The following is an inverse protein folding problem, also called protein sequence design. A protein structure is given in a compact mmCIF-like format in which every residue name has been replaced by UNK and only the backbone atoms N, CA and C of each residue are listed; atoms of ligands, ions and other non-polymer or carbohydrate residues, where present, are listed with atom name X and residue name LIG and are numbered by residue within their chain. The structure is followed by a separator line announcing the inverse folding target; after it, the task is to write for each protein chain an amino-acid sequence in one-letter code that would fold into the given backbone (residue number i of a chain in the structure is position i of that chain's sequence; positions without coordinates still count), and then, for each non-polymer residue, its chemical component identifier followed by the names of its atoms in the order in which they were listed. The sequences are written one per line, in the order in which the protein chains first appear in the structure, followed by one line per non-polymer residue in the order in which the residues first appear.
data_IF_214474989304
#
_entry.id   IF_214474989304
#
_cell.length_a   1.000
_cell.length_b   1.000
_cell.length_c   1.000
_cell.angle_alpha   90.00
_cell.angle_beta   90.00
_cell.angle_gamma   90.00
#
_symmetry.space_group_name_H-M   'P 1'
#
loop_
_entity.id
_entity.type
_entity.pdbx_description
1 polymer ?
#
# COMPACT_ATOMS: atom_id res chain seq x y z
N UNK A 1 -34.93 13.66 -4.15
CA UNK A 1 -35.40 12.72 -4.55
C UNK A 1 -36.11 11.62 -3.70
N UNK A 2 -35.48 11.84 -2.38
CA UNK A 2 -35.99 10.71 -1.61
C UNK A 2 -35.74 9.00 -2.19
N UNK A 3 -34.83 8.56 -3.11
CA UNK A 3 -34.40 7.67 -3.82
C UNK A 3 -34.00 6.71 -2.97
N UNK A 4 -34.46 5.53 -2.28
CA UNK A 4 -33.26 4.54 -1.07
C UNK A 4 -32.27 3.63 -2.11
N UNK A 5 -31.10 3.58 -1.76
CA UNK A 5 -29.73 2.58 -2.72
C UNK A 5 -29.55 1.41 -2.07
N UNK A 6 -29.46 0.41 -1.80
CA UNK A 6 -28.75 -0.45 -1.01
C UNK A 6 -27.01 -0.13 -1.35
N UNK A 7 -26.31 0.35 0.00
CA UNK A 7 -24.92 0.47 -0.21
C UNK A 7 -23.98 -0.91 -0.33
N UNK A 8 -23.73 -1.22 -1.30
CA UNK A 8 -22.56 -2.73 -1.40
C UNK A 8 -21.10 -2.39 -1.20
N UNK A 9 -21.29 -1.17 -1.05
CA UNK A 9 -19.93 -0.80 -0.96
C UNK A 9 -19.26 -0.12 0.28
N UNK A 10 -19.97 0.11 0.96
CA UNK A 10 -19.79 0.44 2.45
C UNK A 10 -19.02 1.75 2.31
N UNK A 11 -19.92 2.86 1.63
CA UNK A 11 -18.76 3.96 1.29
C UNK A 11 -17.63 4.25 0.69
N UNK A 12 -17.65 3.41 0.01
CA UNK A 12 -16.08 2.71 -0.86
C UNK A 12 -15.14 2.19 -0.36
N UNK A 13 -15.61 1.16 0.96
CA UNK A 13 -14.53 0.46 1.88
C UNK A 13 -14.45 1.57 3.12
N UNK A 14 -14.92 2.70 3.23
CA UNK A 14 -14.87 3.44 4.41
C UNK A 14 -15.66 3.66 5.45
N UNK A 15 -16.75 2.93 5.42
CA UNK A 15 -17.66 3.01 6.53
C UNK A 15 -18.11 1.89 7.26
N UNK A 16 -16.86 1.05 7.42
CA UNK A 16 -17.53 -0.29 9.22
C UNK A 16 -18.21 -0.39 9.71
N UNK A 17 -18.14 0.77 10.32
CA UNK A 17 -18.91 1.07 11.77
C UNK A 17 -20.49 1.70 11.12
N UNK A 18 -20.91 1.73 9.88
CA UNK A 18 -22.16 2.80 9.44
C UNK A 18 -21.72 4.06 9.13
N UNK A 19 -22.30 4.73 8.04
CA UNK A 19 -22.37 5.93 8.37
C UNK A 19 -22.46 7.06 9.41
N UNK A 20 -23.31 6.63 10.03
CA UNK A 20 -23.48 7.36 11.54
C UNK A 20 -23.21 7.11 12.67
N UNK A 21 -22.20 6.56 13.11
CA UNK A 21 -21.71 6.03 14.26
C UNK A 21 -21.40 6.98 15.36
N UNK A 22 -22.10 7.31 16.54
CA UNK A 22 -22.28 8.14 17.25
C UNK A 22 -21.38 8.06 18.31
N UNK A 23 -20.84 7.33 18.95
CA UNK A 23 -19.23 6.99 19.61
C UNK A 23 -18.30 7.47 18.43
N UNK A 24 -18.15 7.76 17.34
CA UNK A 24 -17.03 8.43 16.67
C UNK A 24 -16.91 10.12 16.45
N UNK A 25 -18.60 10.50 16.74
CA UNK A 25 -18.50 11.49 16.16
C UNK A 25 -18.87 12.31 17.35
N UNK A 26 -19.35 12.17 18.81
CA UNK A 26 -19.09 12.30 20.08
C UNK A 26 -17.51 12.80 20.53
N UNK A 27 -16.52 11.59 20.00
CA UNK A 27 -15.02 11.80 20.32
C UNK A 27 -14.42 12.75 19.02
N UNK A 28 -14.76 13.30 17.77
CA UNK A 28 -14.51 13.88 16.98
C UNK A 28 -15.44 15.36 17.39
N UNK A 29 -16.76 15.72 17.96
CA UNK A 29 -17.34 17.05 18.80
C UNK A 29 -16.48 17.42 20.28
N UNK A 30 -15.59 16.44 20.44
CA UNK A 30 -15.26 16.57 22.26
C UNK A 30 -13.40 17.05 21.81
N UNK A 31 -13.35 16.73 20.73
CA UNK A 31 -11.61 16.72 19.96
C UNK A 31 -11.71 18.21 19.90
N UNK A 32 -12.42 18.86 18.73
CA UNK A 32 -13.07 19.75 18.30
C UNK A 32 -12.48 21.16 19.26
N UNK A 33 -13.75 20.67 20.13
CA UNK A 33 -13.95 21.16 21.20
C UNK A 33 -12.65 21.79 22.16
N UNK A 34 -11.70 20.40 22.36
CA UNK A 34 -10.38 20.81 23.15
C UNK A 34 -9.33 21.57 22.62
N UNK A 35 -9.24 20.76 21.13
CA UNK A 35 -7.76 21.08 20.44
C UNK A 35 -8.42 21.00 18.44
N UNK A 36 -9.26 21.47 17.77
CA UNK A 36 -9.25 21.30 16.93
C UNK A 36 -7.83 21.30 15.38
N UNK A 37 -7.28 21.93 16.28
CA UNK A 37 -6.15 21.82 15.33
C UNK A 37 -4.78 21.96 15.46
N UNK A 38 -3.42 21.03 15.42
CA UNK A 38 -2.47 21.35 15.51
C UNK A 38 -0.95 20.42 14.76
N UNK A 39 -0.41 21.15 14.68
CA UNK A 39 0.93 20.56 13.72
C UNK A 39 1.48 19.38 14.12
N UNK A 40 2.16 18.88 13.81
CA UNK A 40 3.26 17.64 14.29
C UNK A 40 4.19 17.67 13.24
N UNK A 41 4.70 18.79 13.27
CA UNK A 41 5.97 19.39 12.72
C UNK A 41 7.07 20.05 13.26
N UNK A 42 8.34 19.86 13.25
CA UNK A 42 9.52 20.31 14.14
C UNK A 42 9.72 20.08 15.47
N UNK A 43 9.10 18.70 15.83
CA UNK A 43 9.52 18.64 17.41
C UNK A 43 7.93 18.73 18.20
N UNK A 44 7.11 19.16 17.66
CA UNK A 44 5.84 19.33 18.01
C UNK A 44 4.89 18.55 17.48
N UNK A 45 3.91 18.15 18.75
CA UNK A 45 3.08 17.16 18.07
C UNK A 45 1.82 17.39 19.62
N UNK A 46 0.53 16.18 19.35
CA UNK A 46 -0.38 16.03 20.29
C UNK A 46 -1.08 15.20 20.79
N UNK A 47 -1.70 15.15 21.84
CA UNK A 47 -1.79 14.01 22.70
C UNK A 47 -2.34 12.69 22.03
N UNK A 48 -3.71 13.20 21.01
CA UNK A 48 -3.88 12.03 20.17
C UNK A 48 -2.88 11.53 19.53
N UNK A 49 -2.10 12.12 18.86
CA UNK A 49 -1.33 11.48 17.81
C UNK A 49 -0.24 11.28 18.10
N UNK A 50 -0.15 10.93 19.79
CA UNK A 50 0.67 10.18 20.02
C UNK A 50 0.25 8.99 21.00
N UNK A 51 -0.57 9.15 21.07
CA UNK A 51 -1.58 7.94 21.73
C UNK A 51 -1.97 6.76 20.53
N UNK A 52 -2.35 7.22 19.34
CA UNK A 52 -2.56 6.66 18.15
C UNK A 52 -1.16 6.22 17.68
N UNK A 53 -0.24 6.70 17.59
CA UNK A 53 0.96 6.42 17.07
C UNK A 53 1.08 5.23 18.27
N UNK A 54 1.32 5.21 19.14
CA UNK A 54 1.43 4.14 20.09
C UNK A 54 0.74 2.71 20.01
N UNK A 55 -0.46 2.99 19.51
CA UNK A 55 -1.36 1.84 19.52
C UNK A 55 -1.50 1.25 17.85
N UNK A 56 -1.25 1.82 17.22
CA UNK A 56 0.01 1.15 15.33
C UNK A 56 0.88 0.96 15.80
N UNK A 57 1.97 1.10 16.24
CA UNK A 57 2.88 0.24 16.89
C UNK A 57 2.54 -0.60 17.55
N UNK A 58 1.85 -0.76 18.32
CA UNK A 58 1.85 -2.02 19.01
C UNK A 58 1.28 -3.24 18.45
N UNK A 59 0.10 -2.62 17.64
CA UNK A 59 -0.69 -3.23 16.87
C UNK A 59 0.21 -4.32 15.66
N UNK A 60 1.31 -3.36 14.57
CA UNK A 60 2.41 -3.79 13.65
C UNK A 60 3.77 -4.59 14.73
N UNK A 61 3.50 -4.37 15.93
CA UNK A 61 4.84 -5.01 16.92
C UNK A 61 5.16 -6.51 16.17
N UNK A 62 4.71 -7.14 15.32
CA UNK A 62 5.76 -8.16 14.61
C UNK A 62 6.38 -8.02 13.62
N UNK A 63 5.89 -7.14 13.18
CA UNK A 63 6.30 -6.69 11.90
C UNK A 63 8.11 -5.82 12.42
N UNK A 64 8.08 -5.52 13.64
CA UNK A 64 8.98 -4.53 13.97
C UNK A 64 9.16 -3.10 13.53
N UNK A 65 7.72 -2.38 13.61
CA UNK A 65 7.62 -1.25 13.51
C UNK A 65 7.74 -0.61 14.18
N UNK A 66 8.44 0.49 14.40
CA UNK A 66 8.43 1.73 15.55
C UNK A 66 8.21 3.03 15.33
N UNK A 67 7.76 3.13 14.28
CA UNK A 67 7.36 5.21 13.87
C UNK A 67 6.12 4.87 13.06
N UNK A 68 5.24 5.59 12.96
CA UNK A 68 4.45 6.01 12.41
C UNK A 68 4.53 7.53 11.75
N UNK A 69 4.11 7.39 10.50
CA UNK A 69 4.11 8.69 9.72
C UNK A 69 2.35 8.96 9.46
N UNK A 70 2.35 10.27 9.79
CA UNK A 70 0.84 10.49 9.67
C UNK A 70 0.45 11.29 8.23
N UNK A 71 -0.40 11.35 7.44
CA UNK A 71 -0.54 11.89 5.99
C UNK A 71 -2.39 11.92 6.23
N UNK A 72 -2.82 12.85 5.10
CA UNK A 72 -4.00 13.60 4.86
C UNK A 72 -4.97 12.13 4.19
N UNK A 73 -4.11 11.36 3.71
CA UNK A 73 -4.81 10.09 2.96
C UNK A 73 -3.81 9.14 2.02
N UNK A 74 -4.38 8.06 2.28
CA UNK A 74 -3.93 6.59 1.07
C UNK A 74 -2.93 7.04 0.17
N UNK A 75 -3.55 8.31 -0.78
CA UNK A 75 -2.16 8.71 -1.86
C UNK A 75 -1.05 9.39 -1.34
N UNK A 76 -0.91 10.12 -0.12
CA UNK A 76 -0.41 10.62 0.71
C UNK A 76 0.69 9.88 1.43
N UNK A 77 0.18 8.98 1.52
CA UNK A 77 1.31 8.13 2.53
C UNK A 77 1.94 7.11 1.57
N UNK A 78 1.89 6.66 0.16
CA UNK A 78 2.35 5.96 -0.79
C UNK A 78 3.24 7.09 -1.25
N UNK A 79 2.36 8.02 -1.49
CA UNK A 79 3.78 9.34 -2.18
C UNK A 79 4.97 9.54 -0.93
N UNK A 80 4.61 9.23 0.14
CA UNK A 80 5.69 9.74 1.56
C UNK A 80 6.67 7.81 1.47
N UNK A 81 5.93 7.00 1.92
CA UNK A 81 6.80 5.56 1.49
C UNK A 81 7.83 5.66 0.06
N UNK A 82 7.31 5.67 -0.53
CA UNK A 82 8.21 5.63 -2.17
C UNK A 82 9.63 6.68 -2.18
N UNK A 83 9.25 7.75 -1.48
CA UNK A 83 9.99 8.76 -1.30
C UNK A 83 11.15 7.79 0.06
N UNK A 84 10.70 7.77 1.03
CA UNK A 84 11.33 7.11 2.16
C UNK A 84 12.13 5.94 1.64
N UNK A 85 11.48 4.83 0.99
CA UNK A 85 12.25 4.20 0.35
C UNK A 85 13.50 4.06 -0.30
N UNK A 86 13.31 5.36 -1.31
CA UNK A 86 14.47 5.94 -2.40
C UNK A 86 15.80 6.55 -1.63
N UNK A 87 15.48 7.40 -0.43
CA UNK A 87 15.98 8.03 0.46
C UNK A 87 16.23 7.27 1.24
N UNK A 88 16.09 6.25 2.09
CA UNK A 88 16.55 4.95 2.56
C UNK A 88 18.16 4.62 1.95
N UNK A 89 17.67 4.13 0.85
CA UNK A 89 19.05 3.51 0.09
C UNK A 89 19.91 4.39 -0.27
N UNK A 90 19.63 5.77 -0.62
CA UNK A 90 20.71 6.89 -0.87
C UNK A 90 21.36 6.87 0.60
N UNK A 91 20.66 6.45 1.77
CA UNK A 91 21.68 7.08 3.23
C UNK A 91 22.38 5.51 3.58
N UNK A 92 22.16 4.65 2.72
CA UNK A 92 22.74 2.86 2.74
C UNK A 92 24.06 3.06 1.59
N UNK A 93 24.23 4.29 1.30
CA UNK A 93 25.22 4.33 0.27
C UNK A 93 25.01 3.85 -1.36
N UNK A 94 23.22 3.30 -1.48
CA UNK A 94 23.20 2.59 -2.87
C UNK A 94 22.27 3.33 -3.66
N UNK A 95 22.97 4.52 -3.94
CA UNK A 95 21.75 5.47 -4.60
C UNK A 95 20.82 4.82 -6.04
N UNK A 96 21.58 4.16 -6.14
CA UNK A 96 20.95 3.57 -7.94
C UNK A 96 19.79 2.14 -7.05
N UNK A 97 19.68 2.28 -6.13
CA UNK A 97 18.12 1.65 -5.86
C UNK A 97 16.59 2.68 -5.97
N UNK A 98 16.75 2.60 -7.12
CA UNK A 98 15.57 3.86 -6.96
C UNK A 98 14.18 3.06 -7.87
N UNK A 99 14.53 1.68 -8.28
CA UNK A 99 12.83 1.05 -8.85
C UNK A 99 12.07 0.78 -7.99
N UNK A 100 11.08 0.45 -8.68
CA UNK A 100 10.29 -0.26 -7.91
C UNK A 100 9.27 -1.35 -8.80
N UNK A 101 8.90 -2.56 -8.35
CA UNK A 101 7.98 -3.51 -8.88
C UNK A 101 6.75 -3.60 -7.73
N UNK A 102 5.74 -3.54 -8.76
CA UNK A 102 4.23 -3.75 -8.11
C UNK A 102 2.97 -4.44 -8.94
N UNK A 103 2.06 -5.37 -8.38
CA UNK A 103 1.54 -5.93 -8.88
C UNK A 103 0.00 -5.52 -9.77
N UNK A 104 0.07 -6.12 -11.34
CA UNK A 104 -0.90 -5.83 -12.24
C UNK A 104 -2.05 -5.55 -11.34
N UNK A 105 -3.57 -5.54 -11.46
CA UNK A 105 -4.24 -4.73 -10.75
C UNK A 105 -4.48 -3.89 -9.53
N UNK A 106 -3.41 -3.87 -8.93
CA UNK A 106 -3.17 -2.96 -8.12
C UNK A 106 -3.53 -1.23 -7.72
N UNK A 107 -3.81 -1.08 -6.87
CA UNK A 107 -4.08 0.44 -6.51
C UNK A 107 -3.53 1.20 -5.73
N UNK A 108 -2.61 2.26 -5.79
CA UNK A 108 -1.99 2.78 -4.77
C UNK A 108 -2.01 3.74 -4.79
N UNK A 109 -3.10 4.76 -5.04
CA UNK A 109 -3.57 5.84 -4.75
C UNK A 109 -3.03 7.08 -6.36
N UNK A 110 -3.66 7.89 -6.17
CA UNK A 110 -3.99 9.45 -7.51
C UNK A 110 -2.77 10.29 -7.72
N UNK A 111 -2.05 10.04 -6.34
CA UNK A 111 -0.58 11.10 -6.61
C UNK A 111 0.18 10.43 -8.06
N UNK A 112 1.11 10.97 -8.42
CA UNK A 112 1.81 10.61 -9.55
C UNK A 112 2.96 9.65 -8.77
N UNK A 113 3.13 9.41 -8.16
CA UNK A 113 4.48 8.30 -7.63
C UNK A 113 3.46 7.01 -7.42
N UNK A 114 2.37 7.34 -6.55
CA UNK A 114 1.15 6.36 -6.44
C UNK A 114 0.51 5.58 -7.90
N UNK A 115 0.16 6.06 -8.69
CA UNK A 115 -0.62 6.21 -9.94
C UNK A 115 0.38 5.30 -10.68
N UNK A 116 1.76 5.76 -10.86
CA UNK A 116 3.41 5.32 -11.32
C UNK A 116 3.41 3.46 -10.95
N UNK A 117 3.18 3.08 -9.88
CA UNK A 117 2.63 1.72 -9.17
C UNK A 117 1.02 1.23 -9.26
N UNK A 118 0.37 2.29 -9.54
CA UNK A 118 -0.76 1.37 -10.01
C UNK A 118 -0.98 0.55 -11.07
N UNK A 119 -0.79 -0.70 -10.75
CA UNK A 119 -1.05 -2.16 -12.36
C UNK A 119 -2.02 -1.92 -12.75
N UNK A 120 -2.99 -0.98 -13.08
CA UNK A 120 -4.75 -0.95 -13.66
C UNK A 120 -4.18 0.23 -14.67
N UNK A 121 -4.22 0.18 -15.81
CA UNK A 121 -4.31 0.91 -16.98
C UNK A 121 -5.26 1.90 -16.97
N UNK A 122 -6.49 1.70 -16.28
CA UNK A 122 -7.42 2.45 -16.45
C UNK A 122 -7.23 3.42 -15.62
N UNK A 123 -6.27 3.35 -14.49
CA UNK A 123 -6.08 4.04 -14.04
C UNK A 123 -4.86 5.74 -13.82
N UNK A 124 -4.25 4.79 -14.93
CA UNK A 124 -3.09 6.09 -15.39
C UNK A 124 -3.14 6.23 -16.88
N UNK A 125 -3.95 5.57 -17.75
CA UNK A 125 -3.44 6.25 -18.95
C UNK A 125 -3.78 7.48 -19.49
N UNK A 126 -5.01 8.26 -19.03
CA UNK A 126 -4.92 9.47 -19.70
C UNK A 126 -3.71 10.49 -18.48
N UNK A 127 -2.84 9.69 -17.88
CA UNK A 127 -1.69 10.84 -17.10
C UNK A 127 -0.36 10.46 -17.66
N UNK A 128 -0.31 9.62 -18.53
CA UNK A 128 1.38 9.36 -18.79
C UNK A 128 1.39 9.83 -19.82
N UNK A 129 3.33 10.47 -19.64
CA UNK A 129 3.80 9.78 -19.09
C UNK A 129 3.66 9.06 -17.41
N UNK A 130 4.22 8.38 -16.94
CA UNK A 130 4.70 8.47 -15.28
C UNK A 130 5.97 8.68 -15.01
N UNK A 131 6.09 8.42 -13.11
CA UNK A 131 7.68 8.02 -12.52
C UNK A 131 8.37 6.92 -13.83
N UNK A 132 9.53 7.01 -14.12
CA UNK A 132 10.49 6.10 -14.53
C UNK A 132 10.26 5.12 -13.41
N UNK A 133 11.00 3.72 -13.96
CA UNK A 133 11.72 2.47 -12.77
C UNK A 133 10.40 2.37 -12.31
N UNK A 134 9.42 2.06 -12.50
CA UNK A 134 8.11 1.49 -12.05
C UNK A 134 7.79 0.36 -12.59
N UNK A 135 7.85 -0.84 -12.41
CA UNK A 135 7.58 -2.05 -13.41
C UNK A 135 6.38 -3.23 -12.40
N UNK A 136 5.82 -4.17 -13.10
CA UNK A 136 4.23 -4.39 -12.81
C UNK A 136 4.95 -5.75 -13.66
N UNK A 137 4.25 -6.65 -12.50
CA UNK A 137 4.32 -8.54 -12.80
C UNK A 137 2.67 -9.09 -12.53
N UNK A 138 2.38 -10.05 -12.92
CA UNK A 138 1.17 -10.57 -12.88
C UNK A 138 0.88 -10.56 -11.57
N UNK A 139 -0.43 -10.90 -11.21
CA UNK A 139 -0.94 -11.21 -10.16
C UNK A 139 -1.67 -12.27 -9.63
N UNK A 140 -1.66 -12.79 -8.49
CA UNK A 140 -1.90 -14.06 -8.25
C UNK A 140 -3.77 -14.55 -8.46
N UNK A 141 -4.20 -13.90 -9.14
CA UNK A 141 -6.11 -14.33 -9.01
C UNK A 141 -6.01 -15.21 -9.66
N UNK A 142 -6.41 -16.27 -8.59
CA UNK A 142 -6.78 -17.40 -8.75
C UNK A 142 -7.95 -17.92 -10.07
N UNK A 143 -9.13 -16.67 -9.89
CA UNK A 143 -10.19 -16.60 -10.53
C UNK A 143 -10.01 -16.26 -11.75
N UNK A 144 -8.83 -15.58 -12.16
CA UNK A 144 -8.18 -15.28 -13.98
C UNK A 144 -6.89 -15.09 -13.68
N UNK A 145 -6.31 -16.42 -13.86
CA UNK A 145 -4.88 -16.55 -14.56
C UNK A 145 -4.72 -17.15 -15.73
N UNK A 146 -3.68 -17.51 -16.23
CA UNK A 146 -3.22 -17.87 -17.80
C UNK A 146 -2.31 -18.89 -17.30
N UNK A 147 -1.80 -19.47 -15.91
CA UNK A 147 -1.43 -20.40 -15.39
C UNK A 147 -1.41 -21.71 -15.07
N UNK A 148 -2.63 -22.00 -14.24
CA UNK A 148 -2.72 -23.36 -13.21
C UNK A 148 -4.24 -22.72 -12.70
N UNK A 149 -4.98 -24.24 -12.68
CA UNK A 149 -5.76 -24.06 -12.02
C UNK A 149 -5.60 -24.36 -10.24
N UNK A 150 -4.71 -24.94 -10.16
CA UNK A 150 -4.23 -25.16 -8.75
C UNK A 150 -3.65 -23.58 -8.04
N UNK A 151 -4.33 -23.47 -6.90
CA UNK A 151 -4.09 -21.76 -6.09
C UNK A 151 -2.67 -22.27 -5.67
N UNK A 152 -2.23 -23.33 -5.24
CA UNK A 152 -0.60 -23.51 -4.46
C UNK A 152 -0.10 -23.15 -5.36
N UNK A 153 -0.39 -23.80 -6.73
CA UNK A 153 0.99 -23.19 -7.53
C UNK A 153 1.29 -22.66 -8.27
N UNK A 154 0.32 -21.48 -8.21
CA UNK A 154 -0.29 -20.41 -8.47
C UNK A 154 0.46 -19.49 -7.93
N UNK A 155 0.32 -19.36 -6.60
CA UNK A 155 1.18 -18.95 -5.78
C UNK A 155 2.84 -18.74 -5.80
N UNK A 156 3.50 -20.07 -6.18
CA UNK A 156 4.45 -19.82 -6.27
C UNK A 156 5.21 -19.69 -7.71
N UNK A 157 3.99 -19.78 -9.14
CA UNK A 157 4.23 -19.18 -10.12
C UNK A 157 4.68 -17.53 -9.93
N UNK A 158 3.53 -17.04 -9.36
CA UNK A 158 3.55 -15.34 -9.04
C UNK A 158 4.64 -15.12 -7.89
N UNK A 159 5.33 -15.76 -7.11
CA UNK A 159 6.48 -15.48 -6.30
C UNK A 159 7.31 -15.60 -7.17
N UNK A 160 7.63 -16.60 -8.28
CA UNK A 160 8.51 -16.25 -8.95
C UNK A 160 8.73 -15.90 -10.12
N UNK A 161 7.67 -15.22 -10.34
CA UNK A 161 7.77 -13.76 -11.60
C UNK A 161 8.13 -12.76 -10.81
N UNK A 162 8.24 -12.30 -9.22
CA UNK A 162 9.23 -11.14 -8.80
C UNK A 162 10.59 -11.32 -8.65
N UNK A 163 10.63 -12.77 -8.27
CA UNK A 163 11.87 -12.69 -8.35
C UNK A 163 13.08 -13.31 -9.55
N UNK A 164 12.29 -13.66 -11.06
CA UNK A 164 12.83 -13.05 -12.29
C UNK A 164 12.43 -11.46 -12.44
N UNK A 165 11.98 -10.80 -12.15
CA UNK A 165 11.82 -9.29 -12.51
C UNK A 165 12.68 -8.91 -11.53
N UNK A 166 12.66 -8.94 -10.25
CA UNK A 166 14.19 -8.06 -9.39
C UNK A 166 15.42 -8.88 -10.12
N UNK A 167 15.57 -9.81 -10.85
CA UNK A 167 16.72 -10.44 -11.46
C UNK A 167 17.35 -9.52 -12.88
N UNK A 168 16.41 -9.47 -13.64
CA UNK A 168 15.88 -8.68 -14.63
C UNK A 168 16.32 -7.21 -14.54
N UNK A 169 15.62 -7.13 -13.93
CA UNK A 169 16.13 -5.29 -13.73
C UNK A 169 17.25 -4.92 -12.59
N UNK A 170 17.97 -5.63 -12.49
CA UNK A 170 19.25 -5.95 -11.61
C UNK A 170 19.05 -5.53 -10.09
N UNK A 171 19.39 -6.48 -9.02
CA UNK A 171 18.72 -6.99 -7.69
C UNK A 171 19.27 -5.25 -6.96
N UNK A 172 20.55 -4.66 -7.18
CA UNK A 172 20.71 -3.68 -6.97
C UNK A 172 20.42 -2.33 -7.09
N UNK A 173 19.61 -2.24 -7.90
CA UNK A 173 18.55 -1.35 -8.62
C UNK A 173 17.10 -1.40 -8.14
N UNK A 174 16.84 -2.46 -7.47
CA UNK A 174 15.15 -2.54 -6.74
C UNK A 174 15.23 -1.66 -5.52
N UNK A 175 14.52 -0.79 -5.17
CA UNK A 175 14.32 -0.38 -4.16
C UNK A 175 13.08 -0.79 -3.50
N UNK A 176 12.17 -1.14 -3.79
CA UNK A 176 11.15 -2.10 -3.01
C UNK A 176 9.96 -2.82 -3.85
N UNK A 177 9.28 -3.62 -3.32
CA UNK A 177 8.00 -4.05 -4.01
C UNK A 177 6.61 -3.24 -3.17
N UNK A 178 5.97 -2.81 -3.90
CA UNK A 178 4.85 -2.84 -3.44
C UNK A 178 3.63 -3.27 -3.44
N UNK A 179 2.52 -3.99 -2.66
CA UNK A 179 1.31 -4.34 -2.58
C UNK A 179 0.37 -4.35 -1.78
N UNK A 180 -0.91 -4.66 -2.83
CA UNK A 180 -2.28 -4.81 -1.09
C UNK A 180 -2.14 -6.06 -0.81
N UNK A 181 -2.04 -6.54 0.69
CA UNK A 181 -2.54 -7.84 1.16
C UNK A 181 -3.58 -8.17 0.12
N UNK A 182 -4.77 -7.79 0.28
CA UNK A 182 -6.06 -8.27 -0.41
C UNK A 182 -6.27 -7.04 -1.95
N UNK A 183 -6.19 -7.30 -2.75
CA UNK A 183 -6.32 -6.02 -3.89
C UNK A 183 -7.70 -5.34 -4.18
N UNK A 184 -8.18 -4.48 -3.38
CA UNK A 184 -9.37 -3.90 -3.41
C UNK A 184 -9.56 -3.46 -4.68
N UNK A 185 -9.67 -2.55 -5.40
CA UNK A 185 -10.21 -1.98 -6.54
C UNK A 185 -9.79 -2.85 -7.49
N UNK A 186 -8.61 -4.05 -7.75
CA UNK A 186 -8.09 -4.99 -8.99
C UNK A 186 -9.61 -5.59 -9.19
N UNK A 187 -10.67 -5.77 -7.78
CA UNK A 187 -11.25 -7.20 -7.63
C UNK A 187 -11.57 -7.55 -6.65
N UNK A 188 -11.36 -7.32 -5.63
CA UNK A 188 -11.59 -8.02 -4.28
C UNK A 188 -10.69 -9.23 -4.49
N UNK A 189 -8.95 -9.08 -4.77
CA UNK A 189 -8.36 -10.41 -5.43
C UNK A 189 -7.26 -11.16 -4.20
N UNK A 190 -7.68 -11.87 -3.45
CA UNK A 190 -7.52 -12.21 -2.20
C UNK A 190 -6.27 -13.92 -3.31
N UNK A 191 -5.17 -13.54 -2.77
CA UNK A 191 -3.79 -14.29 -3.16
C UNK A 191 -3.33 -15.78 -2.05
N UNK A 192 -3.33 -16.80 -2.76
CA UNK A 192 -2.75 -17.90 -2.54
C UNK A 192 -2.23 -17.96 -1.18
N UNK A 193 -2.75 -18.92 0.05
CA UNK A 193 -1.92 -18.25 1.50
C UNK A 193 -0.51 -18.66 1.23
N UNK A 194 -0.09 -19.29 0.44
CA UNK A 194 1.47 -19.70 0.09
C UNK A 194 2.49 -18.28 -0.47
N UNK A 195 1.72 -17.31 -0.67
CA UNK A 195 2.33 -16.25 -1.98
C UNK A 195 2.88 -15.26 -0.79
N UNK A 196 2.34 -14.64 -0.06
CA UNK A 196 3.05 -13.68 1.16
C UNK A 196 4.28 -14.47 1.73
N UNK A 197 4.06 -15.92 2.55
CA UNK A 197 5.66 -15.85 2.91
C UNK A 197 6.76 -16.66 1.58
N UNK A 198 6.32 -16.44 0.75
CA UNK A 198 7.42 -16.92 -0.74
C UNK A 198 7.45 -15.36 -0.88
N UNK A 199 7.15 -14.28 -1.07
CA UNK A 199 7.45 -13.03 -1.50
C UNK A 199 8.40 -12.33 -0.86
N UNK A 200 8.22 -13.15 0.66
CA UNK A 200 8.97 -12.06 1.86
C UNK A 200 10.28 -12.83 1.54
N UNK A 201 10.71 -14.31 1.77
CA UNK A 201 11.59 -15.03 1.29
C UNK A 201 12.40 -14.29 0.18
N UNK A 202 11.71 -13.59 -0.91
CA UNK A 202 12.46 -13.51 -2.45
C UNK A 202 12.89 -11.88 -1.86
N UNK A 203 11.90 -11.13 -1.26
CA UNK A 203 12.60 -9.91 -0.84
C UNK A 203 13.63 -9.57 0.03
N UNK A 204 13.87 -11.09 0.80
CA UNK A 204 14.99 -11.02 2.18
C UNK A 204 15.95 -11.65 1.02
N UNK A 205 16.25 -12.49 0.34
CA UNK A 205 17.43 -12.84 -0.39
C UNK A 205 17.79 -11.97 -1.19
N UNK A 206 17.04 -10.84 -1.89
CA UNK A 206 17.64 -9.44 -2.43
C UNK A 206 17.83 -8.14 -2.00
N UNK A 207 17.95 -8.49 -0.79
CA UNK A 207 17.54 -7.04 0.14
C UNK A 207 16.69 -6.11 -0.20
N UNK A 208 15.39 -6.82 -0.80
CA UNK A 208 14.62 -5.70 -1.16
C UNK A 208 12.78 -5.14 -0.21
#
# INVERSE_FOLDING_TARGET
DGHKMLDGVGGLWACNLGHSNKVVKDAIVAQMDELPFYNVFRGTTHVRAIELSKRLVQMMQPEDVATVMFSNGGSDAVEGALKVARQYWKLKGQADRFKFISLRQGYHGVHFGGMSVNGNTNFRRAYEPLLPGCFHIDTPWAYHNPYTDDPIRLGEICAELLEREIVFQGPDTVAAFIAEPVQGAGGVIVPPPNYWPLVRQICDKYGV
#
